data_IF_325375231286
#
_entry.id   IF_325375231286
#
_cell.length_a   1.000
_cell.length_b   1.000
_cell.length_c   1.000
_cell.angle_alpha   90.00
_cell.angle_beta   90.00
_cell.angle_gamma   90.00
#
_symmetry.space_group_name_H-M   'P 1'
#
loop_
_entity.id
_entity.type
_entity.pdbx_description
1 polymer ?
#
# COMPACT_ATOMS: atom_id res chain seq x y z
N UNK A 1 2.54 13.15 -14.23
CA UNK A 1 3.43 12.53 -14.21
C UNK A 1 3.24 10.81 -14.42
N UNK A 2 4.15 10.68 -14.44
CA UNK A 2 4.44 8.51 -14.82
C UNK A 2 3.95 7.63 -13.44
N UNK A 3 3.23 6.72 -13.95
CA UNK A 3 3.49 6.01 -12.54
C UNK A 3 4.41 5.29 -12.00
N UNK A 4 5.19 5.39 -12.42
CA UNK A 4 6.96 4.97 -11.99
C UNK A 4 7.26 6.17 -10.80
N UNK A 5 6.95 7.25 -10.98
CA UNK A 5 7.64 8.07 -10.39
C UNK A 5 6.52 8.61 -9.19
N UNK A 6 5.36 7.69 -9.59
CA UNK A 6 4.30 7.48 -7.84
C UNK A 6 4.68 6.51 -7.24
N UNK A 7 5.13 5.50 -7.41
CA UNK A 7 5.63 4.45 -6.69
C UNK A 7 7.14 4.37 -6.20
N UNK A 8 8.02 5.06 -6.92
CA UNK A 8 9.07 5.83 -6.56
C UNK A 8 8.96 6.50 -5.08
N UNK A 9 7.98 7.68 -5.56
CA UNK A 9 7.60 8.92 -3.94
C UNK A 9 7.23 7.92 -3.25
N UNK A 10 6.18 7.05 -3.24
CA UNK A 10 5.41 6.47 -2.24
C UNK A 10 6.53 5.35 -1.44
N UNK A 11 7.89 5.03 -2.51
CA UNK A 11 8.71 3.86 -1.84
C UNK A 11 9.44 5.10 -1.06
N UNK A 12 10.23 6.29 -1.22
CA UNK A 12 10.89 7.13 -0.70
C UNK A 12 9.99 7.55 1.14
N UNK A 13 8.36 7.78 0.57
CA UNK A 13 8.30 8.24 1.79
C UNK A 13 7.71 6.98 2.93
N UNK A 14 8.16 5.62 2.42
CA UNK A 14 8.16 4.48 3.54
C UNK A 14 8.99 4.62 4.11
N UNK A 15 10.41 4.92 3.38
CA UNK A 15 11.73 4.56 3.65
C UNK A 15 12.42 5.72 4.51
N UNK A 16 11.65 7.00 4.68
CA UNK A 16 12.19 8.21 5.11
C UNK A 16 11.04 9.15 5.68
N UNK A 17 10.98 9.89 6.31
CA UNK A 17 9.45 10.93 6.97
C UNK A 17 8.95 11.47 6.09
N UNK A 18 7.83 12.52 5.99
CA UNK A 18 7.23 13.48 5.55
C UNK A 18 7.80 14.36 5.45
N UNK A 19 8.69 14.74 6.39
CA UNK A 19 9.65 16.08 6.44
C UNK A 19 10.83 16.10 5.66
N UNK A 20 11.10 14.92 5.67
CA UNK A 20 12.51 14.78 4.94
C UNK A 20 12.53 14.17 3.09
N UNK A 21 10.90 14.33 2.96
CA UNK A 21 10.45 13.73 1.54
C UNK A 21 10.95 15.30 0.48
N UNK A 22 11.52 14.65 -0.72
CA UNK A 22 11.59 15.62 -1.37
C UNK A 22 10.59 16.56 -1.92
N UNK A 23 10.59 17.88 -2.61
CA UNK A 23 9.12 18.47 -2.93
C UNK A 23 8.78 18.16 -3.85
N UNK A 24 9.73 17.52 -4.99
CA UNK A 24 9.39 17.05 -6.57
C UNK A 24 8.12 15.68 -6.17
N UNK A 25 9.06 14.91 -4.80
CA UNK A 25 8.09 13.44 -4.32
C UNK A 25 6.87 13.61 -3.75
N UNK A 26 6.72 14.84 -3.07
CA UNK A 26 5.34 15.77 -2.58
C UNK A 26 4.47 15.72 -3.26
N UNK A 27 5.02 16.62 -4.69
CA UNK A 27 3.91 16.62 -5.80
C UNK A 27 4.09 15.65 -6.34
N UNK A 28 4.38 14.87 -6.69
CA UNK A 28 4.52 13.32 -6.95
C UNK A 28 3.24 12.34 -6.62
N UNK A 29 3.29 12.80 -5.52
CA UNK A 29 1.94 12.26 -4.71
C UNK A 29 0.66 13.00 -4.55
N UNK A 30 0.83 13.97 -5.22
CA UNK A 30 -0.52 14.82 -5.22
C UNK A 30 -0.71 15.67 -3.92
N UNK A 31 0.13 15.99 -3.45
CA UNK A 31 0.40 17.36 -2.22
C UNK A 31 1.45 18.66 -2.77
N UNK A 32 0.80 19.31 -3.09
CA UNK A 32 0.68 20.18 -3.65
C UNK A 32 0.20 21.58 -2.65
N UNK A 33 0.18 21.31 -1.85
CA UNK A 33 -0.81 22.01 -0.50
C UNK A 33 0.03 22.79 0.50
N UNK A 34 -0.23 23.85 1.03
CA UNK A 34 0.49 24.71 1.49
C UNK A 34 1.02 23.94 2.99
N UNK A 35 2.00 23.92 3.45
CA UNK A 35 2.45 23.74 4.81
C UNK A 35 1.37 23.67 6.38
N UNK A 36 0.35 22.81 6.60
CA UNK A 36 -0.15 23.03 7.81
C UNK A 36 -1.45 23.68 7.41
N UNK A 37 -2.02 23.38 6.37
CA UNK A 37 -3.14 23.34 5.66
C UNK A 37 -3.93 21.87 5.86
N UNK A 38 -5.44 22.20 5.92
CA UNK A 38 -5.89 20.79 5.89
C UNK A 38 -6.10 19.95 4.56
N UNK A 39 -5.65 20.87 3.34
CA UNK A 39 -5.24 19.72 2.29
C UNK A 39 -4.25 18.35 2.54
N UNK A 40 -3.30 19.47 2.85
CA UNK A 40 -2.05 18.35 3.53
C UNK A 40 -2.34 16.99 4.60
N UNK A 41 -3.55 17.73 5.43
CA UNK A 41 -3.58 16.48 6.35
C UNK A 41 -4.15 15.56 5.60
N UNK A 42 -5.25 15.86 4.58
CA UNK A 42 -6.77 15.16 3.86
C UNK A 42 -5.50 14.21 3.34
N UNK A 43 -4.87 14.62 2.36
CA UNK A 43 -3.75 13.95 1.74
C UNK A 43 -2.51 13.17 2.29
N UNK A 44 -2.42 13.49 3.44
CA UNK A 44 -1.66 12.46 4.67
C UNK A 44 -2.28 11.59 4.90
N UNK A 45 -3.83 12.03 5.41
CA UNK A 45 -4.93 10.51 5.70
C UNK A 45 -4.81 9.65 4.90
N UNK A 46 -5.33 9.94 3.49
CA UNK A 46 -5.39 9.24 2.48
C UNK A 46 -4.23 8.72 2.05
N UNK A 47 -2.99 8.98 2.12
CA UNK A 47 -1.68 8.33 2.14
C UNK A 47 -1.56 7.22 2.77
N UNK A 48 -2.18 7.20 4.31
CA UNK A 48 -1.86 6.15 5.49
C UNK A 48 -2.86 5.01 5.24
N UNK A 49 -3.98 5.23 4.49
CA UNK A 49 -5.43 4.78 3.91
C UNK A 49 -4.54 3.57 3.14
N UNK A 50 -4.36 4.20 2.28
CA UNK A 50 -3.87 3.56 1.01
C UNK A 50 -2.65 2.60 1.25
N UNK A 51 -1.74 2.28 2.47
CA UNK A 51 -0.74 1.90 2.84
C UNK A 51 -1.56 0.90 3.63
N UNK A 52 -2.50 0.97 4.78
CA UNK A 52 -3.34 -0.09 5.05
C UNK A 52 -3.78 -1.03 4.35
N UNK A 53 -4.64 -0.43 3.53
CA UNK A 53 -5.21 -1.66 2.35
C UNK A 53 -4.51 -2.47 2.01
N UNK A 54 -3.12 -1.95 1.27
CA UNK A 54 -2.23 -2.81 0.53
C UNK A 54 -1.60 -3.38 1.20
N UNK A 55 -1.10 -3.27 3.06
CA UNK A 55 -0.80 -4.18 3.45
C UNK A 55 -2.07 -5.33 4.56
N UNK A 56 -2.92 -4.85 4.29
CA UNK A 56 -3.94 -5.76 4.87
C UNK A 56 -4.62 -7.05 3.26
N UNK A 57 -4.14 -6.49 1.27
CA UNK A 57 -4.24 -7.09 0.55
C UNK A 57 -3.30 -8.14 0.51
N UNK A 58 -1.47 -7.35 1.00
CA UNK A 58 -0.50 -8.43 0.87
C UNK A 58 -0.55 -9.55 1.64
N UNK A 59 -1.05 -9.36 3.08
CA UNK A 59 -1.62 -10.28 4.19
C UNK A 59 -2.35 -11.19 3.62
N UNK A 60 -3.44 -10.85 3.18
CA UNK A 60 -4.27 -11.95 2.69
C UNK A 60 -3.71 -12.68 1.69
N UNK A 61 -3.17 -12.15 0.98
CA UNK A 61 -2.23 -12.64 -0.17
C UNK A 61 -1.26 -13.74 0.64
N UNK A 62 -0.12 -13.55 1.70
CA UNK A 62 0.82 -14.32 2.03
C UNK A 62 0.23 -15.80 2.85
N UNK A 63 -1.41 -15.18 3.40
CA UNK A 63 -1.86 -16.42 4.04
C UNK A 63 -2.62 -17.32 3.01
N UNK A 64 -2.98 -17.06 1.85
CA UNK A 64 -3.07 -17.94 0.76
C UNK A 64 -1.82 -18.50 0.24
N UNK A 65 -0.57 -17.83 -0.19
CA UNK A 65 0.45 -18.35 -0.02
C UNK A 65 0.77 -20.06 0.49
N UNK A 66 0.36 -19.47 2.14
CA UNK A 66 0.55 -20.26 3.15
C UNK A 66 0.00 -21.17 3.11
N UNK A 67 -1.31 -21.44 2.59
CA UNK A 67 -2.25 -22.74 2.60
C UNK A 67 -2.20 -23.39 1.83
N UNK A 68 -2.00 -22.80 0.48
CA UNK A 68 -1.08 -23.86 -0.62
C UNK A 68 0.26 -24.39 -0.22
N UNK A 69 1.68 -23.94 0.45
CA UNK A 69 2.59 -24.65 0.94
C UNK A 69 2.45 -25.19 1.70
N UNK A 70 0.92 -26.01 2.41
CA UNK A 70 0.69 -26.74 3.40
C UNK A 70 -0.28 -28.00 2.89
N UNK A 71 -0.50 -27.43 1.56
CA UNK A 71 -1.46 -28.77 1.14
C UNK A 71 -2.85 -28.70 1.30
N UNK A 72 -3.28 -27.27 1.84
CA UNK A 72 -4.70 -27.81 2.44
C UNK A 72 -5.66 -26.74 1.51
N UNK A 73 -5.26 -26.75 0.09
CA UNK A 73 -6.33 -26.14 -0.82
C UNK A 73 -6.86 -27.19 -1.52
N UNK A 74 -6.27 -28.48 -1.55
CA UNK A 74 -6.35 -29.25 -2.21
C UNK A 74 -8.00 -30.60 -1.40
N UNK A 75 -7.84 -30.63 -0.35
CA UNK A 75 -8.94 -31.37 0.67
C UNK A 75 -10.54 -30.83 0.68
N UNK A 76 -10.58 -29.67 -0.10
CA UNK A 76 -12.09 -29.21 -0.25
C UNK A 76 -12.52 -29.74 -1.73
N UNK A 77 -11.63 -30.59 -2.84
CA UNK A 77 -12.71 -31.04 -3.92
C UNK A 77 -12.77 -32.70 -3.19
N UNK A 78 -12.40 -32.75 -2.22
CA UNK A 78 -12.49 -34.66 -1.99
C UNK A 78 -13.87 -35.21 -1.19
N UNK A 79 -14.52 -33.81 -0.82
CA UNK A 79 -15.06 -33.90 0.35
C UNK A 79 -17.02 -34.11 -0.43
N UNK A 80 -17.50 -33.73 -1.77
CA UNK A 80 -17.95 -33.93 -2.12
C UNK A 80 -18.84 -35.11 -3.05
N UNK A 81 -17.96 -36.16 -3.13
CA UNK A 81 -17.97 -37.45 -3.76
C UNK A 81 -17.94 -38.55 -2.82
N UNK A 82 -18.65 -38.48 -2.06
CA UNK A 82 -18.71 -39.70 -1.17
C UNK A 82 -20.69 -39.93 -1.15
#
# INVERSE_FOLDING_TARGET
MTKLQVVSAMYDYLMTSWEELPDKNKRALGFDFVVGSEGEEAALNHLARLFMEYADLSFRRALVARRRRLGLDAYSDSASAG
#
